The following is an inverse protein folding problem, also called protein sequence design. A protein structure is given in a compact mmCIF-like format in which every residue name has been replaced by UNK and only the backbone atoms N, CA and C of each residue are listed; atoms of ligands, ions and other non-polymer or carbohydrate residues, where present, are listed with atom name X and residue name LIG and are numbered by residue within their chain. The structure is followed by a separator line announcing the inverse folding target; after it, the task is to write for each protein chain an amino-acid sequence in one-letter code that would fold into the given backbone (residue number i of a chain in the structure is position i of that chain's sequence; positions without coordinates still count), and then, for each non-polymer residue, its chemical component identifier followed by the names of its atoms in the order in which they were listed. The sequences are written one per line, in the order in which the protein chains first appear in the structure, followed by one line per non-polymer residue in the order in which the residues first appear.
data_IF_124624936795
#
_entry.id   IF_124624936795
#
_cell.length_a   1.000
_cell.length_b   1.000
_cell.length_c   1.000
_cell.angle_alpha   90.00
_cell.angle_beta   90.00
_cell.angle_gamma   90.00
#
_symmetry.space_group_name_H-M   'P 1'
#
loop_
_entity.id
_entity.type
_entity.pdbx_description
1 polymer ?
#
# COMPACT_ATOMS: atom_id res chain seq x y z
N UNK A 1 -7.00 -16.94 -0.61
CA UNK A 1 -6.45 -16.61 -2.36
C UNK A 1 -5.26 -15.74 -2.17
N UNK A 2 -4.35 -15.94 -1.27
CA UNK A 2 -3.39 -15.36 -0.48
C UNK A 2 -2.09 -15.69 -1.30
N UNK A 3 -1.49 -16.16 -1.93
CA UNK A 3 -0.36 -16.76 -2.28
C UNK A 3 0.75 -16.00 -2.96
N UNK A 4 0.50 -14.72 -3.10
CA UNK A 4 1.24 -13.55 -3.44
C UNK A 4 1.86 -12.07 -3.43
N UNK A 5 0.96 -11.83 -1.78
CA UNK A 5 1.45 -11.52 -0.22
C UNK A 5 2.98 -11.88 -0.02
N UNK A 6 3.64 -12.79 -0.75
CA UNK A 6 5.29 -13.08 -0.03
C UNK A 6 6.06 -12.34 -0.37
N UNK A 7 6.31 -11.65 -1.30
CA UNK A 7 7.13 -10.76 -1.89
C UNK A 7 7.73 -9.37 -1.21
N UNK A 8 7.15 -9.00 -0.45
CA UNK A 8 7.64 -7.94 0.18
C UNK A 8 7.07 -7.63 1.59
N UNK A 9 8.19 -7.58 2.12
CA UNK A 9 8.47 -7.55 3.33
C UNK A 9 7.96 -6.02 4.66
N UNK A 10 6.28 -5.29 3.78
CA UNK A 10 6.62 -3.90 4.77
C UNK A 10 5.44 -4.43 6.16
N UNK A 11 5.87 -3.62 6.87
CA UNK A 11 5.62 -3.81 8.48
C UNK A 11 3.53 -3.37 8.36
N UNK A 12 3.16 -3.94 9.19
CA UNK A 12 1.46 -3.90 9.65
C UNK A 12 1.52 -2.24 9.69
N UNK A 13 -0.16 -1.65 9.34
CA UNK A 13 -0.38 -0.40 9.80
C UNK A 13 -0.34 0.32 11.06
N UNK A 14 -0.45 -0.89 11.88
CA UNK A 14 -0.07 -0.68 13.30
C UNK A 14 1.25 -0.40 13.71
N UNK A 15 2.21 -0.66 13.33
CA UNK A 15 3.53 -1.09 13.62
C UNK A 15 4.14 0.23 12.96
N UNK A 16 3.68 0.85 11.51
CA UNK A 16 4.04 1.77 10.79
C UNK A 16 3.54 3.20 11.75
N UNK A 17 2.58 3.08 12.39
CA UNK A 17 2.18 4.22 13.13
C UNK A 17 2.95 4.99 14.47
N UNK A 18 3.87 3.74 14.68
CA UNK A 18 4.82 3.99 15.90
C UNK A 18 6.23 5.27 15.64
N UNK A 19 6.36 5.39 14.05
CA UNK A 19 6.93 6.29 13.84
C UNK A 19 6.13 7.31 12.58
N UNK A 20 6.58 8.57 12.36
CA UNK A 20 6.30 9.50 11.88
C UNK A 20 6.91 9.61 10.25
N UNK A 21 8.10 8.81 9.98
CA UNK A 21 8.71 9.11 9.32
C UNK A 21 9.81 7.70 8.39
N UNK A 22 9.95 7.03 7.75
CA UNK A 22 11.17 6.00 7.16
C UNK A 22 11.50 6.12 6.21
N UNK A 23 13.28 6.20 6.53
CA UNK A 23 14.23 6.58 5.50
C UNK A 23 14.07 5.57 3.84
N UNK A 24 14.52 5.99 2.85
CA UNK A 24 14.01 5.42 1.53
C UNK A 24 15.03 3.44 1.86
N UNK A 25 16.12 3.95 2.54
CA UNK A 25 16.82 2.93 2.55
C UNK A 25 15.87 1.76 3.00
N UNK A 26 15.16 1.97 4.04
CA UNK A 26 14.28 0.92 5.36
C UNK A 26 12.93 0.34 4.19
N UNK A 27 12.35 1.67 3.31
CA UNK A 27 11.31 1.50 2.45
C UNK A 27 11.79 0.37 1.72
N UNK A 28 12.92 1.21 0.82
CA UNK A 28 13.22 -0.15 0.12
C UNK A 28 13.80 -1.51 0.04
N UNK A 29 14.33 -1.80 1.09
CA UNK A 29 14.60 -3.18 1.85
C UNK A 29 13.13 -3.93 1.37
N UNK A 30 11.94 -3.21 2.15
CA UNK A 30 10.61 -3.78 2.67
C UNK A 30 10.08 -4.21 1.31
N UNK A 31 9.95 -3.27 0.05
CA UNK A 31 9.77 -3.88 -1.15
C UNK A 31 10.59 -4.48 -1.78
N UNK A 32 11.95 -4.99 -1.35
CA UNK A 32 12.62 -5.90 -2.32
C UNK A 32 13.42 -5.01 -3.70
N UNK A 33 12.95 -3.85 -3.73
CA UNK A 33 13.53 -3.03 -4.42
C UNK A 33 14.89 -1.98 -4.54
N UNK A 34 15.22 -1.58 -5.47
CA UNK A 34 16.47 -0.41 -5.10
C UNK A 34 15.74 0.76 -5.06
N UNK A 35 16.64 1.53 -4.44
CA UNK A 35 16.03 3.05 -3.62
C UNK A 35 15.96 4.06 -5.05
N UNK A 36 16.59 4.13 -6.44
CA UNK A 36 15.94 4.48 -7.75
C UNK A 36 15.15 4.73 -7.96
N UNK A 37 14.58 3.31 -8.19
CA UNK A 37 12.93 2.77 -8.27
C UNK A 37 12.34 3.70 -7.25
N UNK A 38 12.00 3.52 -6.44
CA UNK A 38 11.24 4.39 -5.60
C UNK A 38 10.87 6.20 -5.55
N UNK A 39 12.39 6.41 -6.30
CA UNK A 39 12.86 7.55 -6.61
C UNK A 39 12.37 7.78 -7.96
N UNK A 40 12.11 7.10 -8.81
CA UNK A 40 11.74 7.31 -10.03
C UNK A 40 10.09 7.22 -10.21
N UNK A 41 9.42 6.15 -9.43
CA UNK A 41 8.07 5.92 -8.77
C UNK A 41 7.56 7.33 -7.87
N UNK A 42 8.01 8.57 -6.86
CA UNK A 42 7.77 9.62 -6.52
C UNK A 42 7.35 10.40 -7.89
N UNK A 43 8.47 10.69 -8.72
CA UNK A 43 8.28 11.16 -9.85
C UNK A 43 7.21 10.71 -10.94
N UNK A 44 6.91 9.39 -11.34
CA UNK A 44 5.73 9.40 -11.93
C UNK A 44 4.34 9.88 -10.98
N UNK A 45 4.22 9.39 -10.09
CA UNK A 45 3.01 9.07 -8.83
C UNK A 45 2.86 10.70 -8.18
N UNK A 46 1.50 11.16 -8.64
CA UNK A 46 1.68 12.72 -7.72
C UNK A 46 1.64 12.45 -6.49
N UNK A 47 0.68 10.96 -6.03
CA UNK A 47 0.08 10.65 -4.67
C UNK A 47 0.92 10.65 -3.93
N UNK A 48 2.18 9.87 -4.04
CA UNK A 48 3.32 9.90 -3.70
C UNK A 48 4.36 10.85 -3.33
N UNK A 49 4.28 11.85 -2.32
CA UNK A 49 4.97 12.69 -1.45
C UNK A 49 5.78 12.65 -0.72
N UNK A 50 6.70 11.75 -0.60
CA UNK A 50 7.67 11.88 0.28
C UNK A 50 8.24 13.22 1.12
N UNK A 51 8.60 13.45 2.30
CA UNK A 51 9.37 14.35 2.84
C UNK A 51 10.84 14.27 2.31
N UNK A 52 11.35 15.60 1.63
CA UNK A 52 12.73 15.52 1.79
C UNK A 52 13.56 16.36 2.57
N UNK A 53 14.61 15.88 2.88
CA UNK A 53 15.98 16.47 4.07
C UNK A 53 16.64 17.39 3.57
N UNK A 54 17.32 17.93 4.28
CA UNK A 54 17.85 19.14 3.49
C UNK A 54 18.87 18.74 2.81
N UNK A 55 19.68 17.74 2.98
CA UNK A 55 20.31 16.71 2.34
C UNK A 55 19.82 16.16 1.00
N UNK A 56 18.17 16.65 0.71
CA UNK A 56 17.47 15.74 -0.37
C UNK A 56 17.03 14.26 -0.41
N UNK A 57 17.37 13.66 1.16
CA UNK A 57 17.20 12.02 1.27
C UNK A 57 15.46 12.00 1.43
N UNK A 58 14.77 11.19 0.91
CA UNK A 58 13.49 11.12 0.83
C UNK A 58 13.21 10.31 2.11
N UNK A 59 12.05 10.79 3.51
CA UNK A 59 11.38 10.36 4.50
C UNK A 59 10.51 10.05 4.32
N UNK A 60 9.60 8.73 4.07
CA UNK A 60 8.08 8.36 3.99
C UNK A 60 7.35 8.20 5.32
N UNK A 61 5.95 8.52 4.87
CA UNK A 61 5.04 8.42 6.10
C UNK A 61 4.53 7.41 5.98
N UNK A 62 4.18 6.64 7.18
CA UNK A 62 3.07 5.04 7.08
C UNK A 62 1.77 5.66 5.33
N UNK A 63 1.23 7.02 5.49
CA UNK A 63 0.40 7.10 3.78
C UNK A 63 1.44 7.14 2.63
N UNK A 64 2.16 7.15 2.88
CA UNK A 64 3.29 7.30 1.37
C UNK A 64 3.81 5.57 1.24
N UNK A 65 3.83 4.94 2.11
CA UNK A 65 4.28 3.34 1.90
C UNK A 65 2.71 2.85 1.71
N UNK A 66 1.34 3.07 1.96
CA UNK A 66 0.23 2.24 1.46
C UNK A 66 0.16 3.01 0.16
N UNK A 67 0.43 4.04 -0.95
CA UNK A 67 0.45 3.94 -1.91
C UNK A 67 1.69 3.36 -2.33
N UNK A 68 2.68 3.33 -1.89
CA UNK A 68 3.45 2.56 -2.52
C UNK A 68 3.36 0.86 -2.53
N UNK A 69 2.48 0.35 -1.70
CA UNK A 69 1.87 -0.60 -1.82
C UNK A 69 0.92 -0.74 -2.71
N UNK A 70 0.32 -0.21 -3.11
CA UNK A 70 -0.71 -0.10 -4.42
C UNK A 70 0.06 -0.12 -5.81
N UNK A 71 0.50 0.92 -6.11
CA UNK A 71 1.90 1.20 -6.86
C UNK A 71 2.51 -0.33 -7.10
N UNK A 72 2.86 -0.78 -6.12
CA UNK A 72 3.57 -1.92 -6.75
C UNK A 72 2.26 -3.21 -7.19
N UNK A 73 1.41 -3.37 -6.12
CA UNK A 73 0.50 -4.54 -6.78
C UNK A 73 0.24 -4.12 -8.18
N UNK A 74 -0.12 -2.84 -8.38
CA UNK A 74 -0.63 -2.81 -9.75
C UNK A 74 0.68 -2.61 -11.11
N UNK A 75 1.57 -2.98 -10.70
CA UNK A 75 2.86 -2.84 -11.39
C UNK A 75 3.57 -4.20 -11.85
N UNK A 76 3.39 -5.33 -10.44
CA UNK A 76 4.30 -6.23 -10.66
C UNK A 76 3.21 -7.20 -10.83
N UNK A 77 2.28 -7.28 -9.98
CA UNK A 77 0.66 -8.12 -9.92
C UNK A 77 0.27 -8.31 -10.98
N UNK A 78 -0.60 -7.10 -11.13
CA UNK A 78 -1.47 -6.73 -12.19
C UNK A 78 -0.87 -6.45 -13.61
N UNK A 79 0.40 -6.37 -13.65
CA UNK A 79 0.78 -5.92 -14.87
C UNK A 79 1.10 -4.93 -15.63
N UNK A 80 0.31 -3.81 -14.96
CA UNK A 80 0.10 -2.63 -15.45
C UNK A 80 1.22 -1.27 -16.32
N UNK A 81 1.21 -0.98 -17.12
CA UNK A 81 1.97 0.17 -17.83
C UNK A 81 2.01 0.91 -16.13
N UNK A 82 3.00 2.08 -16.63
CA UNK A 82 3.03 3.15 -15.68
C UNK A 82 2.05 4.20 -15.93
N UNK A 83 1.72 4.27 -17.04
CA UNK A 83 0.66 5.12 -17.28
C UNK A 83 -0.97 4.27 -16.88
N UNK A 84 -1.35 3.41 -17.63
CA UNK A 84 -2.27 2.44 -16.60
C UNK A 84 -2.46 2.93 -15.01
N UNK A 85 -1.33 2.14 -14.55
CA UNK A 85 -1.52 2.36 -13.02
C UNK A 85 -1.74 3.78 -12.34
N UNK A 86 -1.57 5.16 -13.17
CA UNK A 86 -2.00 5.70 -13.20
C UNK A 86 -2.93 6.55 -12.71
N UNK A 87 -3.60 6.22 -14.53
CA UNK A 87 -5.21 5.96 -14.39
C UNK A 87 -5.94 4.93 -13.28
N UNK A 88 -5.97 4.21 -13.37
CA UNK A 88 -6.29 3.44 -12.10
C UNK A 88 -6.13 4.33 -10.91
N UNK A 89 -5.31 4.56 -10.21
CA UNK A 89 -5.26 5.70 -9.22
C UNK A 89 -5.95 6.96 -9.12
N UNK A 90 -6.38 7.33 -10.17
CA UNK A 90 -6.82 8.61 -10.35
C UNK A 90 -8.41 8.55 -10.32
N UNK A 91 -9.20 7.28 -11.13
CA UNK A 91 -9.94 6.35 -11.08
C UNK A 91 -10.90 6.21 -10.18
N UNK A 92 -10.46 5.38 -9.19
CA UNK A 92 -10.51 4.67 -7.88
C UNK A 92 -9.99 5.84 -6.78
N UNK A 93 -9.54 7.33 -6.63
CA UNK A 93 -10.33 8.28 -5.96
C UNK A 93 -11.32 8.85 -5.85
N UNK A 94 -11.77 8.94 -6.99
CA UNK A 94 -13.20 8.98 -7.37
C UNK A 94 -14.48 7.87 -6.70
N UNK A 95 -14.01 6.72 -6.38
CA UNK A 95 -14.89 5.54 -6.31
C UNK A 95 -15.03 5.24 -4.57
N UNK A 96 -13.94 6.07 -4.28
CA UNK A 96 -13.39 5.62 -2.30
C UNK A 96 -14.47 5.84 -1.53
N UNK A 97 -15.80 6.25 -2.21
CA UNK A 97 -17.18 5.66 -1.05
C UNK A 97 -17.35 4.40 -1.38
N UNK A 98 -16.93 3.27 -2.09
CA UNK A 98 -17.09 1.53 -2.44
C UNK A 98 -16.21 1.15 -1.94
N UNK A 99 -14.82 1.26 -1.29
CA UNK A 99 -13.93 1.18 -0.34
C UNK A 99 -14.48 0.78 0.92
N UNK A 100 -15.28 1.77 1.35
CA UNK A 100 -15.57 1.45 2.60
C UNK A 100 -16.88 0.73 2.68
N UNK A 101 -18.19 0.46 2.00
CA UNK A 101 -18.97 -0.35 1.67
C UNK A 101 -18.53 -2.23 1.62
N UNK A 102 -16.88 -2.02 0.98
CA UNK A 102 -16.56 -3.36 1.28
C UNK A 102 -15.72 -3.92 2.41
N UNK A 103 -15.37 -3.02 3.12
CA UNK A 103 -14.48 -3.68 4.00
C UNK A 103 -15.62 -3.94 5.17
N UNK A 104 -16.69 -2.96 5.40
CA UNK A 104 -17.75 -2.96 6.42
C UNK A 104 -18.61 -4.94 6.02
N UNK A 105 -18.82 -4.90 4.93
CA UNK A 105 -19.31 -6.28 4.14
C UNK A 105 -18.40 -7.66 4.34
N UNK A 106 -16.83 -7.30 4.36
CA UNK A 106 -16.10 -8.67 4.92
C UNK A 106 -16.11 -8.46 6.52
N UNK A 107 -16.43 -7.41 7.21
CA UNK A 107 -16.22 -7.30 8.88
C UNK A 107 -17.31 -8.01 9.14
N UNK A 108 -18.68 -8.04 8.11
CA UNK A 108 -20.29 -8.46 8.67
C UNK A 108 -19.53 -10.11 8.17
N UNK A 109 -19.01 -10.73 6.97
CA UNK A 109 -18.85 -12.12 6.66
C UNK A 109 -17.73 -12.36 7.61
N UNK A 110 -16.92 -12.07 8.99
CA UNK A 110 -16.24 -12.26 9.03
C UNK A 110 -16.67 -12.53 10.80
N UNK A 111 -17.70 -11.58 10.88
CA UNK A 111 -18.49 -11.65 12.17
C UNK A 111 -19.43 -13.10 12.15
N UNK A 112 -20.25 -13.24 11.24
CA UNK A 112 -21.43 -14.73 10.64
C UNK A 112 -20.58 -15.66 10.95
N UNK A 113 -19.10 -15.91 10.22
CA UNK A 113 -19.01 -17.09 10.22
C UNK A 113 -18.48 -17.54 11.46
N UNK A 114 -17.52 -16.83 12.44
CA UNK A 114 -17.09 -16.20 13.73
C UNK A 114 -18.71 -17.25 14.62
N UNK A 115 -19.62 -16.26 14.50
CA UNK A 115 -21.04 -16.91 14.93
C UNK A 115 -21.39 -17.97 14.34
N UNK A 116 -21.31 -18.71 13.26
CA UNK A 116 -21.40 -20.02 12.97
C UNK A 116 -20.52 -21.21 13.40
N UNK A 117 -19.20 -21.17 13.48
CA UNK A 117 -18.45 -21.48 14.39
C UNK A 117 -18.93 -22.05 15.77
N UNK A 118 -19.06 -20.47 16.16
CA UNK A 118 -19.56 -20.69 17.68
C UNK A 118 -20.69 -21.33 17.77
N UNK A 119 -21.89 -21.86 17.42
CA UNK A 119 -23.23 -22.51 16.98
C UNK A 119 -22.81 -23.86 16.61
N UNK A 120 -21.82 -24.68 16.02
CA UNK A 120 -21.54 -25.69 15.99
C UNK A 120 -20.16 -26.00 16.70
N UNK A 121 -19.92 -25.81 17.92
CA UNK A 121 -19.35 -26.43 19.11
C UNK A 121 -20.29 -26.39 20.28
#
# INVERSE_FOLDING_TARGET
MDAELGLIDVPSDEVLKEKLYYPISEVAGWFRVNASLLRYWENEFDVLKPRKTRKGDRLFRAEDIQYLKQIYFLLREKKFSIEGAKAYLKNNKNTGTQATSTRDTLLRLKEFLLALRASLD
#
